data_IF_791352971314
#
_entry.id   IF_791352971314
#
_cell.length_a   1.000
_cell.length_b   1.000
_cell.length_c   1.000
_cell.angle_alpha   90.00
_cell.angle_beta   90.00
_cell.angle_gamma   90.00
#
_symmetry.space_group_name_H-M   'P 1'
#
loop_
_entity.id
_entity.type
_entity.pdbx_description
1 polymer ?
#
# COMPACT_ATOMS: atom_id res chain seq x y z
N UNK A 1 -48.61 -3.22 -43.46
CA UNK A 1 -47.88 -2.45 -42.12
C UNK A 1 -47.69 -3.30 -40.90
N UNK A 2 -48.23 -4.90 -40.88
CA UNK A 2 -47.53 -6.05 -39.82
C UNK A 2 -46.02 -6.09 -40.01
N UNK A 3 -45.26 -6.17 -41.55
CA UNK A 3 -44.46 -6.61 -41.64
C UNK A 3 -43.32 -5.84 -40.91
N UNK A 4 -43.43 -4.20 -40.85
CA UNK A 4 -42.36 -3.32 -40.39
C UNK A 4 -42.82 -3.62 -38.89
N UNK A 5 -43.52 -4.04 -37.86
CA UNK A 5 -43.62 -4.15 -36.97
C UNK A 5 -42.73 -5.63 -36.70
N UNK A 6 -42.83 -7.11 -37.26
CA UNK A 6 -41.79 -7.99 -37.18
C UNK A 6 -40.41 -7.15 -37.15
N UNK A 7 -40.08 -6.85 -37.97
CA UNK A 7 -38.94 -5.93 -38.26
C UNK A 7 -38.45 -5.50 -37.16
N UNK A 8 -39.17 -4.33 -36.92
CA UNK A 8 -38.90 -4.01 -35.24
C UNK A 8 -38.46 -4.34 -33.78
N UNK A 9 -39.48 -5.68 -33.93
CA UNK A 9 -39.32 -6.51 -33.01
C UNK A 9 -38.12 -7.40 -33.07
N UNK A 10 -37.82 -7.88 -34.31
CA UNK A 10 -36.45 -8.49 -34.73
C UNK A 10 -35.12 -7.91 -34.39
N UNK A 11 -34.83 -6.53 -34.79
CA UNK A 11 -34.14 -5.95 -34.63
C UNK A 11 -34.12 -5.44 -32.62
N UNK A 12 -35.11 -5.42 -31.82
CA UNK A 12 -35.18 -5.10 -30.70
C UNK A 12 -34.67 -6.53 -30.15
N UNK A 13 -35.13 -7.36 -30.01
CA UNK A 13 -34.14 -9.23 -29.89
C UNK A 13 -32.93 -9.36 -29.97
N UNK A 14 -32.33 -8.63 -31.24
CA UNK A 14 -31.18 -8.64 -31.82
C UNK A 14 -29.97 -8.03 -30.83
N UNK A 15 -30.79 -7.13 -30.66
CA UNK A 15 -29.86 -5.73 -29.40
C UNK A 15 -29.99 -6.39 -27.87
N UNK A 16 -30.97 -7.03 -27.63
CA UNK A 16 -30.98 -7.56 -26.05
C UNK A 16 -30.17 -8.94 -26.20
N UNK A 17 -29.97 -9.93 -27.29
CA UNK A 17 -28.94 -10.54 -27.39
C UNK A 17 -27.52 -10.18 -27.56
N UNK A 18 -27.43 -9.37 -28.37
CA UNK A 18 -25.89 -8.53 -28.21
C UNK A 18 -25.13 -8.24 -26.97
N UNK A 19 -26.15 -7.44 -25.91
CA UNK A 19 -26.04 -6.94 -24.78
C UNK A 19 -25.91 -7.90 -23.60
N UNK A 20 -26.31 -8.47 -24.29
CA UNK A 20 -25.99 -10.20 -22.83
C UNK A 20 -24.90 -10.69 -22.58
N UNK A 21 -24.56 -10.92 -24.42
CA UNK A 21 -23.24 -11.43 -24.87
C UNK A 21 -21.92 -10.43 -24.56
N UNK A 22 -22.38 -9.83 -24.48
CA UNK A 22 -21.20 -8.38 -24.05
C UNK A 22 -20.53 -7.99 -22.41
N UNK A 23 -21.55 -9.01 -21.71
CA UNK A 23 -21.58 -8.27 -20.16
C UNK A 23 -20.60 -9.46 -19.24
N UNK A 24 -20.04 -10.48 -20.43
CA UNK A 24 -19.26 -11.35 -19.23
C UNK A 24 -17.67 -11.05 -19.48
N UNK A 25 -17.28 -10.08 -19.33
CA UNK A 25 -16.05 -9.63 -19.08
C UNK A 25 -15.00 -10.33 -17.55
N UNK A 26 -14.82 -11.45 -17.73
CA UNK A 26 -14.40 -12.28 -16.22
C UNK A 26 -12.90 -11.06 -16.28
N UNK A 27 -12.97 -10.59 -14.91
CA UNK A 27 -11.81 -9.47 -14.73
C UNK A 27 -10.46 -10.46 -14.38
N UNK A 28 -9.31 -10.21 -14.41
CA UNK A 28 -8.60 -10.99 -14.26
C UNK A 28 -7.54 -10.29 -12.84
N UNK A 29 -7.86 -10.53 -11.46
CA UNK A 29 -7.46 -9.44 -10.40
C UNK A 29 -5.50 -9.56 -10.11
N UNK A 30 -5.32 -10.50 -10.94
CA UNK A 30 -3.53 -10.55 -10.59
C UNK A 30 -2.87 -9.72 -11.50
N UNK A 31 -3.51 -8.81 -11.98
CA UNK A 31 -2.90 -7.90 -13.56
C UNK A 31 -3.21 -6.35 -12.68
N UNK A 32 -3.05 -5.96 -11.88
CA UNK A 32 -3.66 -5.00 -10.50
C UNK A 32 -1.95 -4.70 -10.06
N UNK A 33 -1.64 -3.30 -10.19
CA UNK A 33 -0.18 -2.83 -9.72
C UNK A 33 0.03 -2.93 -8.43
N UNK A 34 -0.96 -2.61 -7.82
CA UNK A 34 -0.42 -3.18 -5.68
C UNK A 34 -1.52 -3.85 -5.60
N UNK A 35 -0.74 -4.45 -4.23
CA UNK A 35 -1.77 -5.53 -3.46
C UNK A 35 -3.33 -5.31 -2.65
N UNK A 36 -3.00 -3.93 -2.83
CA UNK A 36 -4.75 -3.34 -2.00
C UNK A 36 -5.68 -3.04 -3.09
N UNK A 37 -5.00 -2.85 -4.68
CA UNK A 37 -6.16 -3.30 -5.78
C UNK A 37 -6.56 -4.34 -5.98
N UNK A 38 -5.75 -5.27 -5.82
CA UNK A 38 -5.73 -6.92 -6.31
C UNK A 38 -6.52 -7.18 -4.66
N UNK A 39 -6.44 -6.92 -3.88
CA UNK A 39 -7.37 -7.76 -2.53
C UNK A 39 -8.90 -7.08 -2.89
N UNK A 40 -9.03 -5.78 -3.24
CA UNK A 40 -10.45 -5.10 -3.23
C UNK A 40 -10.76 -6.18 -4.55
N UNK A 41 -10.38 -5.87 -5.63
CA UNK A 41 -10.97 -6.71 -6.91
C UNK A 41 -11.62 -8.28 -6.14
N UNK A 42 -10.76 -8.96 -5.57
CA UNK A 42 -10.95 -9.90 -4.65
C UNK A 42 -12.03 -9.96 -4.38
N UNK A 43 -12.57 -9.00 -2.86
CA UNK A 43 -13.52 -8.96 -2.31
C UNK A 43 -14.72 -8.41 -2.67
N UNK A 44 -14.79 -7.44 -3.85
CA UNK A 44 -15.87 -7.13 -4.73
C UNK A 44 -16.15 -7.96 -5.48
N UNK A 45 -15.53 -9.14 -6.33
CA UNK A 45 -16.33 -10.37 -6.86
C UNK A 45 -16.79 -10.99 -6.09
N UNK A 46 -15.96 -11.57 -5.45
CA UNK A 46 -16.80 -12.22 -3.91
C UNK A 46 -18.05 -11.94 -3.60
N UNK A 47 -18.27 -10.50 -2.96
CA UNK A 47 -19.43 -9.92 -2.54
C UNK A 47 -20.82 -10.35 -3.64
N UNK A 48 -20.17 -10.03 -4.86
CA UNK A 48 -21.33 -9.99 -5.93
C UNK A 48 -21.90 -11.44 -6.03
N UNK A 49 -21.09 -12.75 -6.11
CA UNK A 49 -21.01 -13.83 -5.82
C UNK A 49 -21.96 -14.77 -4.59
N UNK A 50 -21.77 -14.14 -3.73
CA UNK A 50 -22.20 -14.53 -2.16
C UNK A 50 -22.75 -13.35 -1.25
N UNK A 51 -23.97 -13.16 -0.87
CA UNK A 51 -24.65 -13.05 -0.36
C UNK A 51 -24.84 -13.32 1.31
N UNK A 52 -24.20 -12.36 2.48
CA UNK A 52 -24.11 -12.43 3.65
C UNK A 52 -23.60 -13.37 4.16
N UNK A 53 -22.49 -13.17 4.94
CA UNK A 53 -21.80 -12.63 6.33
C UNK A 53 -20.17 -12.57 6.20
N UNK A 54 -20.15 -11.04 6.97
CA UNK A 54 -18.67 -10.81 7.49
C UNK A 54 -18.30 -11.17 8.80
N UNK A 55 -17.77 -12.25 9.04
CA UNK A 55 -16.93 -12.58 10.30
C UNK A 55 -15.99 -11.57 9.81
N UNK A 56 -16.31 -10.32 11.42
CA UNK A 56 -15.35 -9.68 11.83
C UNK A 56 -13.77 -10.49 11.83
N UNK A 57 -13.20 -9.79 10.96
CA UNK A 57 -11.74 -9.96 11.07
C UNK A 57 -11.26 -8.54 12.10
N UNK A 58 -11.05 -8.98 12.91
CA UNK A 58 -10.43 -7.80 14.01
C UNK A 58 -9.11 -7.17 13.11
N UNK A 59 -8.61 -5.66 13.26
CA UNK A 59 -7.83 -4.94 13.02
C UNK A 59 -6.44 -5.86 13.25
N UNK A 60 -6.49 -6.92 12.88
CA UNK A 60 -5.00 -7.22 13.08
C UNK A 60 -4.02 -6.32 12.45
N UNK A 61 -3.84 -5.19 12.75
CA UNK A 61 -2.74 -4.27 12.08
C UNK A 61 -2.10 -5.20 10.40
N UNK A 62 -2.16 -4.76 9.56
CA UNK A 62 -1.71 -5.23 8.79
C UNK A 62 -1.53 -3.92 7.77
N UNK A 63 -0.38 -4.13 7.18
CA UNK A 63 0.05 -2.82 6.05
C UNK A 63 -1.25 -2.96 4.85
N UNK A 64 -1.66 -1.16 4.62
CA UNK A 64 -1.78 -0.56 3.25
C UNK A 64 -3.42 -0.01 4.18
N UNK A 65 -3.32 0.44 4.99
CA UNK A 65 -4.27 1.99 5.19
C UNK A 65 -4.15 2.66 3.95
N UNK A 66 -5.11 2.87 2.81
CA UNK A 66 -4.91 4.13 1.62
C UNK A 66 -5.91 4.76 2.29
N UNK A 67 -5.41 5.90 3.11
CA UNK A 67 -5.97 7.45 3.09
C UNK A 67 -4.93 7.94 3.06
N UNK A 68 -4.77 8.82 1.62
CA UNK A 68 -3.65 9.68 1.90
C UNK A 68 -2.33 9.14 1.77
N UNK A 69 -2.10 9.31 0.10
CA UNK A 69 -0.75 7.96 -0.65
C UNK A 69 0.26 9.12 0.05
N UNK A 70 0.83 8.95 1.21
CA UNK A 70 2.28 9.32 1.35
C UNK A 70 3.70 8.55 0.59
N UNK A 71 4.23 9.21 -0.23
CA UNK A 71 5.39 8.07 -1.17
C UNK A 71 5.91 6.80 -0.01
N UNK A 72 5.43 5.82 -1.02
CA UNK A 72 5.51 4.48 -0.17
C UNK A 72 7.05 4.53 0.21
N UNK A 73 7.29 4.89 2.05
CA UNK A 73 8.32 4.61 2.45
C UNK A 73 9.11 2.91 2.72
N UNK A 74 9.27 2.98 1.51
CA UNK A 74 10.36 1.56 1.29
C UNK A 74 10.97 1.11 2.50
N UNK A 75 11.75 1.88 3.36
CA UNK A 75 12.63 2.09 4.80
C UNK A 75 11.72 1.72 5.45
N UNK A 76 10.26 1.98 5.59
CA UNK A 76 9.70 1.40 6.55
C UNK A 76 9.35 -0.10 6.72
N UNK A 77 9.25 -0.94 5.37
CA UNK A 77 9.57 -1.89 5.12
C UNK A 77 10.35 -2.41 6.16
N UNK A 78 11.84 -2.03 5.73
CA UNK A 78 13.10 -3.06 6.08
C UNK A 78 13.15 -3.03 7.62
N UNK A 79 13.49 -4.19 7.80
CA UNK A 79 13.36 -4.66 9.42
C UNK A 79 15.11 -5.00 9.53
N UNK A 80 15.76 -4.91 8.52
CA UNK A 80 17.12 -5.08 8.66
C UNK A 80 18.27 -4.07 8.32
N UNK A 81 19.32 -3.82 8.70
CA UNK A 81 20.28 -2.72 8.32
C UNK A 81 20.51 -2.83 7.07
N UNK A 82 21.10 -4.02 6.48
CA UNK A 82 21.31 -3.59 4.77
C UNK A 82 20.01 -3.05 4.16
N UNK A 83 18.57 -3.64 4.28
CA UNK A 83 17.62 -3.13 3.47
C UNK A 83 17.31 -1.80 3.59
N UNK A 84 17.52 -0.81 4.62
CA UNK A 84 17.46 0.28 5.29
C UNK A 84 18.77 0.96 4.69
N UNK A 85 19.56 0.74 4.41
CA UNK A 85 21.33 1.22 3.98
C UNK A 85 21.36 2.59 2.89
N UNK A 86 20.58 2.06 1.55
CA UNK A 86 20.34 3.00 0.46
C UNK A 86 19.59 4.04 0.93
N UNK A 87 18.85 4.04 1.87
CA UNK A 87 18.13 5.68 2.56
C UNK A 87 19.08 6.45 3.12
N UNK A 88 19.97 5.99 3.60
CA UNK A 88 21.05 6.45 4.65
C UNK A 88 22.11 6.58 4.01
N UNK A 89 22.06 6.68 2.26
CA UNK A 89 23.30 6.92 1.61
C UNK A 89 24.71 5.86 1.67
N UNK A 90 24.31 4.81 2.50
CA UNK A 90 25.60 4.13 2.97
C UNK A 90 25.65 2.78 1.92
N UNK A 91 26.88 2.23 2.26
CA UNK A 91 27.27 1.22 1.50
C UNK A 91 27.04 -0.13 2.43
N UNK A 92 26.63 -0.74 1.83
CA UNK A 92 26.94 -2.75 3.07
C UNK A 92 27.66 -3.59 2.13
N UNK A 93 28.49 -4.79 3.30
CA UNK A 93 29.41 -5.57 2.86
C UNK A 93 28.72 -6.97 2.43
N UNK A 94 27.61 -6.96 1.74
CA UNK A 94 26.80 -8.26 1.57
C UNK A 94 25.97 -8.78 2.91
N UNK A 95 26.53 -8.71 4.51
CA UNK A 95 26.02 -9.03 5.54
C UNK A 95 24.76 -8.47 6.07
N UNK A 96 23.86 -9.47 6.36
CA UNK A 96 22.23 -8.56 6.78
C UNK A 96 22.08 -7.46 7.80
N UNK A 97 23.14 -7.27 8.74
CA UNK A 97 23.60 -6.39 9.55
C UNK A 97 24.62 -5.17 9.68
N UNK A 98 25.07 -5.42 8.33
CA UNK A 98 26.41 -4.09 7.64
C UNK A 98 25.70 -3.48 6.63
N UNK A 99 25.58 -2.26 7.66
CA UNK A 99 25.74 -0.84 6.72
C UNK A 99 26.62 0.16 7.18
N UNK A 100 27.54 0.85 6.47
CA UNK A 100 28.65 1.93 6.73
C UNK A 100 27.83 2.78 6.10
N UNK A 101 27.87 4.69 6.93
CA UNK A 101 27.40 5.41 6.60
C UNK A 101 28.58 6.29 6.22
N UNK A 102 28.06 7.04 5.02
CA UNK A 102 29.36 8.03 4.74
C UNK A 102 30.43 8.67 5.34
N UNK A 103 29.92 9.02 6.48
CA UNK A 103 30.91 9.30 7.81
C UNK A 103 31.84 8.12 8.03
N UNK A 104 31.75 6.99 7.67
CA UNK A 104 32.62 5.91 8.10
C UNK A 104 32.06 5.37 9.51
N UNK A 105 30.96 6.03 10.15
CA UNK A 105 30.35 4.60 10.81
C UNK A 105 29.47 3.61 10.63
N UNK A 106 29.11 2.67 11.59
CA UNK A 106 28.77 1.57 10.82
C UNK A 106 26.87 1.96 11.42
N UNK A 107 26.01 2.07 10.86
CA UNK A 107 24.67 2.01 11.48
C UNK A 107 24.19 1.08 12.57
N UNK A 108 23.50 1.57 13.67
CA UNK A 108 23.12 1.20 14.77
C UNK A 108 21.37 1.09 14.58
N UNK A 109 21.28 0.34 15.42
CA UNK A 109 19.56 0.58 16.11
C UNK A 109 19.70 1.43 17.13
N UNK A 110 18.77 2.65 16.23
CA UNK A 110 18.16 3.88 17.88
C UNK A 110 17.54 3.28 19.04
N UNK A 111 18.11 4.06 19.99
CA UNK A 111 17.88 4.04 21.27
C UNK A 111 16.42 5.22 21.42
N UNK A 112 15.25 4.88 21.43
CA UNK A 112 14.54 6.03 21.97
C UNK A 112 14.35 5.41 23.10
N UNK A 113 14.20 6.71 24.33
CA UNK A 113 14.15 7.11 25.10
C UNK A 113 13.14 8.11 25.34
N UNK A 114 12.33 7.77 26.91
CA UNK A 114 11.52 9.01 26.93
C UNK A 114 12.21 10.49 27.29
N UNK A 115 11.57 11.80 27.20
CA UNK A 115 12.59 12.86 27.23
C UNK A 115 12.57 13.29 28.78
N UNK A 116 12.20 12.79 29.60
CA UNK A 116 12.85 12.72 31.17
C UNK A 116 13.42 11.56 31.68
N UNK A 117 14.04 11.30 30.88
CA UNK A 117 15.22 10.18 30.74
C UNK A 117 16.28 10.38 30.59
N UNK A 118 16.56 11.31 29.62
CA UNK A 118 17.49 12.29 28.90
C UNK A 118 18.32 12.78 30.14
N UNK A 119 19.67 12.81 30.00
CA UNK A 119 20.51 14.01 30.79
C UNK A 119 20.28 15.24 29.79
N UNK A 120 20.43 16.23 31.15
CA UNK A 120 21.04 17.74 30.34
C UNK A 120 21.22 18.28 29.03
N UNK A 121 22.37 17.30 28.61
CA UNK A 121 23.27 17.37 27.81
C UNK A 121 22.59 16.75 26.06
N UNK A 122 21.89 15.84 26.71
CA UNK A 122 20.91 14.86 25.56
C UNK A 122 20.09 15.82 25.18
N UNK A 123 19.18 16.20 26.34
CA UNK A 123 18.18 17.01 26.34
C UNK A 123 18.26 18.46 25.03
N UNK A 124 19.23 18.76 25.65
CA UNK A 124 19.32 20.41 25.32
C UNK A 124 19.83 20.17 23.57
N UNK A 125 20.33 19.23 23.31
CA UNK A 125 21.18 18.46 22.17
C UNK A 125 19.69 18.22 21.34
N UNK A 126 18.80 17.44 21.56
CA UNK A 126 17.52 17.05 21.50
C UNK A 126 16.66 18.33 21.26
N UNK A 127 16.57 19.00 21.74
CA UNK A 127 15.29 20.67 21.71
C UNK A 127 16.35 21.37 20.54
N UNK A 128 17.60 22.14 20.10
CA UNK A 128 18.01 22.41 19.70
C UNK A 128 18.13 22.02 18.26
N UNK A 129 18.39 20.55 18.00
CA UNK A 129 18.01 19.94 17.15
C UNK A 129 16.49 19.84 16.14
N UNK A 130 15.53 20.23 17.28
CA UNK A 130 13.95 20.37 16.48
C UNK A 130 13.51 21.42 16.64
N UNK A 131 14.43 22.32 16.94
CA UNK A 131 14.34 23.73 17.15
C UNK A 131 15.04 24.39 15.27
N UNK A 132 15.86 23.60 15.39
CA UNK A 132 16.72 23.64 13.96
C UNK A 132 16.15 22.96 12.70
N UNK A 133 15.18 22.02 12.60
CA UNK A 133 14.38 21.21 11.54
C UNK A 133 13.08 22.11 11.73
N UNK A 134 12.36 22.95 12.78
CA UNK A 134 11.41 23.34 12.71
C UNK A 134 10.91 24.68 11.67
N UNK A 135 12.83 25.54 11.99
CA UNK A 135 12.68 26.85 11.20
C UNK A 135 13.55 26.72 10.20
N UNK A 136 13.74 25.45 9.53
CA UNK A 136 15.17 25.41 8.45
C UNK A 136 13.93 24.84 6.96
#
# INVERSE_FOLDING_TARGET
MAIFKFYLIALFAINILIINAFCQQKYDCNKEPTFGLKALCNVTIGNIIFGENSEKLDPKYSPNNTEGIAPSRRELECISQSCVCSYYGGKTNGSVNDCTLPNGQKLQKALRKEIRMLSDKERNDFVNFLFKIKFE
#
